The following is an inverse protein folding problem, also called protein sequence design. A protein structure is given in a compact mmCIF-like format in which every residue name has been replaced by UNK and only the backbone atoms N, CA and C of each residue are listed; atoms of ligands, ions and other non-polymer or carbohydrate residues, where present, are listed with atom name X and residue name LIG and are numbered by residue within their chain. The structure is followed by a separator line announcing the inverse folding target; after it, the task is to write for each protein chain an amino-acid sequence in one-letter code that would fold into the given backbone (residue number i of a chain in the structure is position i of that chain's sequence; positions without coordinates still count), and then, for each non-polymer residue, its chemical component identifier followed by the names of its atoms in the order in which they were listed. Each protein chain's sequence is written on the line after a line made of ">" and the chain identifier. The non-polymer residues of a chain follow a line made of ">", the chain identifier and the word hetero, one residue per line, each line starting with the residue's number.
data_IF_113088061751
#
_entry.id   IF_113088061751
#
_cell.length_a   1.000
_cell.length_b   1.000
_cell.length_c   1.000
_cell.angle_alpha   90.00
_cell.angle_beta   90.00
_cell.angle_gamma   90.00
#
_symmetry.space_group_name_H-M   'P 1'
#
loop_
_entity.id
_entity.type
_entity.pdbx_description
1 polymer ?
#
# COMPACT_ATOMS: atom_id res chain seq x y z
N UNK A 1 -11.14 11.70 -9.31
CA UNK A 1 -11.00 11.94 -9.87
C UNK A 1 -9.62 11.82 -10.28
N UNK A 2 -9.30 11.07 -10.74
CA UNK A 2 -8.52 10.76 -11.26
C UNK A 2 -7.50 11.16 -12.13
N UNK A 3 -6.84 11.94 -12.81
CA UNK A 3 -6.33 12.75 -12.76
C UNK A 3 -5.63 12.30 -14.33
N UNK A 4 -6.11 12.02 -14.48
CA UNK A 4 -5.49 11.83 -15.83
C UNK A 4 -4.23 12.06 -16.11
N UNK A 5 -4.14 12.42 -16.17
CA UNK A 5 -3.48 13.22 -16.75
C UNK A 5 -2.19 13.32 -17.24
N UNK A 6 -1.76 12.60 -17.08
CA UNK A 6 -0.60 12.01 -17.53
C UNK A 6 -0.54 12.66 -18.42
N UNK A 7 -0.59 12.46 -19.33
CA UNK A 7 -0.68 12.38 -20.12
C UNK A 7 1.07 12.70 -20.86
N UNK A 8 1.09 13.71 -20.50
CA UNK A 8 2.14 13.60 -21.50
C UNK A 8 3.63 13.26 -20.52
N UNK A 9 3.52 12.66 -20.27
CA UNK A 9 4.43 11.97 -19.83
C UNK A 9 4.83 10.55 -20.12
N UNK A 10 5.95 9.73 -19.74
CA UNK A 10 6.49 8.35 -20.32
C UNK A 10 5.72 7.37 -20.19
N UNK A 11 5.80 6.43 -20.75
CA UNK A 11 4.59 5.33 -20.51
C UNK A 11 5.16 4.59 -19.02
N UNK A 12 6.28 4.88 -18.33
CA UNK A 12 6.40 4.32 -17.15
C UNK A 12 6.03 5.34 -15.57
N UNK A 13 5.30 6.57 -16.22
CA UNK A 13 4.29 7.61 -15.40
C UNK A 13 2.63 6.97 -15.73
N UNK A 14 2.66 6.71 -16.67
CA UNK A 14 1.19 6.64 -17.05
C UNK A 14 1.33 5.05 -16.29
N UNK A 15 1.89 3.89 -16.02
CA UNK A 15 1.47 2.74 -15.67
C UNK A 15 1.65 2.94 -13.62
N UNK A 16 2.33 4.14 -13.67
CA UNK A 16 2.15 4.35 -11.84
C UNK A 16 1.25 4.97 -11.79
N UNK A 17 0.55 5.60 -12.49
CA UNK A 17 -0.93 6.40 -12.40
C UNK A 17 -1.55 5.08 -11.68
N UNK A 18 -1.80 4.22 -13.11
CA UNK A 18 -2.88 3.38 -12.99
C UNK A 18 -2.31 2.33 -11.80
N UNK A 19 -1.29 1.95 -11.94
CA UNK A 19 -1.49 1.02 -10.70
C UNK A 19 -1.54 1.64 -9.11
N UNK A 20 -1.63 2.78 -8.86
CA UNK A 20 -1.59 3.56 -7.90
C UNK A 20 -3.35 3.33 -8.08
N UNK A 21 -4.04 3.86 -8.55
CA UNK A 21 -5.50 3.36 -8.92
C UNK A 21 -6.14 2.18 -8.36
N UNK A 22 -5.22 1.01 -8.36
CA UNK A 22 -5.43 -0.72 -7.67
C UNK A 22 -5.55 -0.36 -6.22
N UNK A 23 -4.38 0.55 -5.88
CA UNK A 23 -4.33 0.64 -4.75
C UNK A 23 -5.25 1.52 -3.69
N UNK A 24 -5.68 2.16 -4.70
CA UNK A 24 -7.03 3.37 -3.81
C UNK A 24 -8.47 2.15 -4.27
N UNK A 25 -8.06 1.55 -5.33
CA UNK A 25 -9.55 0.76 -5.06
C UNK A 25 -9.81 -0.12 -4.06
N UNK A 26 -8.39 -0.58 -3.72
CA UNK A 26 -8.32 -1.66 -2.45
C UNK A 26 -8.82 -1.22 -1.42
N UNK A 27 -8.27 0.19 -1.11
CA UNK A 27 -8.66 1.11 -0.44
C UNK A 27 -10.25 0.87 -0.20
N UNK A 28 -10.75 1.39 -1.07
CA UNK A 28 -11.99 1.78 -1.37
C UNK A 28 -12.74 0.38 -0.69
N UNK A 29 -12.44 -0.63 -1.01
CA UNK A 29 -13.45 -2.20 -0.76
C UNK A 29 -12.85 -2.11 0.06
N UNK A 30 -11.53 -1.58 1.07
CA UNK A 30 -11.37 -2.00 2.25
C UNK A 30 -12.28 -1.07 3.58
N UNK A 31 -13.04 -0.04 2.88
CA UNK A 31 -13.80 0.26 3.87
C UNK A 31 -15.05 -0.03 3.57
N UNK A 32 -15.60 -0.32 2.50
CA UNK A 32 -16.79 -1.04 2.38
C UNK A 32 -17.35 -2.03 2.88
N UNK A 33 -16.41 -2.89 2.87
CA UNK A 33 -16.42 -4.54 3.64
C UNK A 33 -16.22 -3.75 5.44
N UNK A 34 -15.62 -2.94 5.53
CA UNK A 34 -15.15 -2.74 7.20
C UNK A 34 -17.12 -2.20 7.58
N UNK A 35 -17.51 -1.16 6.79
CA UNK A 35 -18.67 -0.45 6.97
C UNK A 35 -19.33 -1.55 7.32
N UNK A 36 -19.42 -2.71 6.52
CA UNK A 36 -20.67 -3.97 6.24
C UNK A 36 -20.29 -4.92 7.71
N UNK A 37 -19.15 -4.68 7.81
CA UNK A 37 -18.95 -5.70 8.67
C UNK A 37 -17.94 -6.93 8.49
N UNK A 38 -17.43 -6.74 7.61
CA UNK A 38 -16.87 -8.07 6.90
C UNK A 38 -15.02 -7.78 7.70
N UNK A 39 -14.75 -7.76 8.79
CA UNK A 39 -13.53 -7.29 8.80
C UNK A 39 -12.33 -8.30 8.53
N UNK A 40 -12.52 -9.33 8.17
CA UNK A 40 -11.35 -10.46 7.65
C UNK A 40 -11.13 -9.64 6.61
N UNK A 41 -12.19 -9.41 5.10
CA UNK A 41 -12.03 -8.45 4.08
C UNK A 41 -11.50 -7.81 3.85
N UNK A 42 -11.98 -6.71 4.98
CA UNK A 42 -11.85 -4.87 5.38
C UNK A 42 -9.97 -5.31 5.32
N UNK A 43 -9.28 -6.40 6.08
CA UNK A 43 -7.97 -6.17 6.37
C UNK A 43 -7.48 -6.72 5.40
N UNK A 44 -7.70 -7.64 4.22
CA UNK A 44 -7.03 -8.68 3.45
C UNK A 44 -6.76 -7.63 2.68
N UNK A 45 -7.80 -6.79 2.36
CA UNK A 45 -8.14 -5.48 0.87
C UNK A 45 -6.83 -4.55 1.41
N UNK A 46 -6.80 -4.03 3.33
CA UNK A 46 -6.05 -2.84 3.16
C UNK A 46 -4.76 -3.24 3.62
N UNK A 47 -4.53 -4.66 3.44
CA UNK A 47 -2.99 -4.64 3.33
C UNK A 47 -2.51 -4.74 2.17
N UNK A 48 -3.32 -5.32 0.80
CA UNK A 48 -2.98 -4.98 -0.14
C UNK A 48 -2.56 -3.77 -0.75
N UNK A 49 -3.65 -2.85 -0.35
CA UNK A 49 -3.68 -1.64 -0.68
C UNK A 49 -2.33 -1.01 -0.23
N UNK A 50 -1.48 -1.18 0.69
CA UNK A 50 -0.14 -0.94 1.33
C UNK A 50 0.77 -1.57 0.08
N UNK A 51 0.40 -3.15 -0.12
CA UNK A 51 1.30 -3.62 -0.94
C UNK A 51 1.62 -3.08 -1.98
N UNK A 52 0.62 -2.61 -3.10
CA UNK A 52 0.23 -2.02 -4.19
C UNK A 52 1.06 -0.66 -4.03
N UNK A 53 0.85 0.03 -3.01
CA UNK A 53 1.28 1.38 -3.28
C UNK A 53 3.23 1.28 -2.98
N UNK A 54 3.68 0.35 -1.98
CA UNK A 54 4.99 0.03 -1.70
C UNK A 54 5.21 -0.41 -3.07
N UNK A 55 4.93 -1.10 -4.08
CA UNK A 55 5.01 -1.60 -5.27
C UNK A 55 5.45 -0.46 -6.22
N UNK A 56 4.22 0.42 -6.03
CA UNK A 56 4.85 1.99 -7.27
C UNK A 56 5.70 2.82 -6.68
N UNK A 57 5.91 2.83 -5.15
CA UNK A 57 6.67 3.55 -4.30
C UNK A 57 8.24 2.92 -4.74
N UNK A 58 8.68 1.70 -5.17
CA UNK A 58 10.03 1.09 -5.63
C UNK A 58 9.93 1.86 -6.85
N UNK A 59 8.88 1.43 -7.81
CA UNK A 59 8.89 1.36 -9.40
C UNK A 59 9.40 2.86 -9.70
N UNK A 60 9.02 3.93 -8.68
CA UNK A 60 8.71 5.44 -8.87
C UNK A 60 10.53 5.62 -9.07
N UNK A 61 10.87 4.84 -7.59
CA UNK A 61 12.42 5.58 -7.44
C UNK A 61 13.79 4.64 -8.36
N UNK A 62 12.91 3.26 -9.24
CA UNK A 62 13.91 2.61 -10.22
C UNK A 62 14.13 1.60 -9.33
N UNK A 63 14.26 1.08 -8.50
CA UNK A 63 14.02 -0.21 -7.71
C UNK A 63 13.10 -1.29 -7.60
N UNK A 64 12.02 -1.08 -8.91
CA UNK A 64 11.10 -1.91 -8.97
C UNK A 64 11.53 -3.58 -9.69
N UNK A 65 10.22 -4.04 -9.44
CA UNK A 65 10.82 -5.34 -9.47
C UNK A 65 9.60 -6.51 -10.57
N UNK A 66 9.64 -7.61 -11.36
CA UNK A 66 8.55 -7.68 -11.64
C UNK A 66 7.85 -8.45 -11.43
N UNK A 67 8.23 -8.91 -10.00
CA UNK A 67 7.49 -9.91 -9.06
C UNK A 67 7.74 -9.63 -7.90
N UNK A 68 6.95 -9.45 -6.56
CA UNK A 68 7.77 -9.20 -5.05
C UNK A 68 7.15 -10.29 -4.63
N UNK A 69 7.60 -10.48 -3.47
CA UNK A 69 6.96 -11.43 -2.33
C UNK A 69 7.13 -10.59 -1.34
N UNK A 70 6.52 -11.06 -0.50
CA UNK A 70 6.04 -10.03 1.23
C UNK A 70 7.27 -9.54 1.41
N UNK A 71 8.30 -10.51 2.17
CA UNK A 71 9.37 -10.13 2.86
C UNK A 71 10.20 -9.62 1.60
N UNK A 72 10.52 -9.91 0.66
CA UNK A 72 11.35 -8.60 -0.60
C UNK A 72 10.88 -7.62 -0.24
N UNK A 73 9.79 -7.46 -0.51
CA UNK A 73 9.36 -6.18 -0.42
C UNK A 73 9.44 -5.60 0.28
N UNK A 74 8.99 -5.49 1.62
CA UNK A 74 9.27 -4.85 2.60
C UNK A 74 10.29 -4.68 2.81
N UNK A 75 11.69 -5.41 2.92
CA UNK A 75 13.08 -5.01 2.82
C UNK A 75 13.40 -4.66 2.00
N UNK A 76 13.00 -4.44 0.80
CA UNK A 76 13.48 -3.47 -0.40
C UNK A 76 12.72 -1.72 0.11
N UNK A 77 11.60 -1.85 0.45
CA UNK A 77 11.30 -0.60 0.89
C UNK A 77 11.70 0.10 1.95
N UNK A 78 12.03 -0.85 2.93
CA UNK A 78 12.30 -0.21 3.85
C UNK A 78 13.64 -0.05 3.64
N UNK A 79 14.55 -0.18 3.03
CA UNK A 79 16.25 -0.14 2.58
C UNK A 79 16.19 1.40 1.39
N UNK A 80 15.66 1.15 0.36
CA UNK A 80 15.38 2.09 -0.39
C UNK A 80 15.12 3.43 -0.31
N UNK A 81 13.51 3.35 0.31
CA UNK A 81 12.63 4.09 0.36
C UNK A 81 12.58 4.98 2.28
N UNK A 82 13.19 4.12 3.07
CA UNK A 82 13.00 4.68 4.39
C UNK A 82 14.38 4.86 4.82
N UNK A 83 15.69 4.11 4.37
CA UNK A 83 16.73 4.20 5.01
C UNK A 83 17.47 5.28 3.82
N UNK A 84 17.69 4.95 2.89
CA UNK A 84 18.34 5.35 1.43
C UNK A 84 18.48 6.79 1.38
N UNK A 85 16.62 6.96 0.78
CA UNK A 85 16.38 8.34 0.55
C UNK A 85 15.43 8.98 1.40
N UNK A 86 15.15 8.15 2.45
CA UNK A 86 14.12 9.14 3.77
C UNK A 86 12.90 9.60 2.97
N UNK A 87 12.39 9.29 2.49
CA UNK A 87 11.01 9.50 1.61
C UNK A 87 10.18 9.47 2.51
N UNK A 88 9.62 7.94 3.13
CA UNK A 88 8.59 7.70 3.93
C UNK A 88 9.59 7.91 5.47
N UNK A 89 8.37 8.13 6.41
CA UNK A 89 8.80 7.74 7.97
C UNK A 89 9.11 6.45 7.74
N UNK A 90 9.84 6.31 9.42
CA UNK A 90 10.43 4.55 9.76
C UNK A 90 9.24 3.87 10.12
N UNK A 91 7.92 4.21 10.65
CA UNK A 91 6.95 3.45 11.07
C UNK A 91 6.29 3.19 9.79
N UNK A 92 6.50 3.44 9.02
CA UNK A 92 6.29 2.64 7.15
C UNK A 92 6.30 1.27 7.54
N UNK A 93 7.13 1.01 7.67
CA UNK A 93 8.27 -0.17 7.54
C UNK A 93 7.12 -1.05 8.56
N UNK A 94 7.15 -0.61 9.82
CA UNK A 94 6.00 -1.22 10.80
C UNK A 94 4.22 -1.37 10.38
N UNK A 95 4.26 -0.59 9.28
CA UNK A 95 2.94 -0.60 9.14
C UNK A 95 2.38 -1.72 8.01
N UNK A 96 3.62 -2.18 7.59
CA UNK A 96 3.54 -3.22 5.90
C UNK A 96 3.70 -4.49 7.27
N UNK A 97 4.44 -4.26 7.87
CA UNK A 97 4.89 -5.47 9.08
C UNK A 97 3.72 -5.99 9.80
N UNK A 98 3.12 -5.00 10.24
CA UNK A 98 1.58 -5.20 10.79
C UNK A 98 0.33 -5.75 9.55
N UNK A 99 0.55 -4.78 8.91
CA UNK A 99 -0.44 -5.31 7.42
C UNK A 99 -0.43 -6.58 7.07
N UNK A 100 0.85 -7.35 6.92
CA UNK A 100 1.25 -8.77 6.59
C UNK A 100 0.53 -9.80 7.90
N UNK A 101 0.80 -9.70 9.11
CA UNK A 101 0.68 -10.42 10.13
C UNK A 101 -1.15 -10.10 10.28
N UNK A 102 -1.86 -8.81 10.35
CA UNK A 102 -2.90 -9.14 10.31
C UNK A 102 -3.67 -9.90 9.58
N UNK A 103 -3.53 -9.46 7.88
CA UNK A 103 -3.90 -9.92 6.81
C UNK A 103 -3.65 -11.55 6.72
N UNK A 104 -2.55 -12.00 7.52
CA UNK A 104 -2.47 -13.32 7.53
C UNK A 104 -3.33 -14.48 8.25
N UNK A 105 -3.74 -13.50 9.49
CA UNK A 105 -4.71 -14.19 10.73
C UNK A 105 -5.94 -14.02 9.71
N UNK A 106 -6.26 -12.94 9.06
CA UNK A 106 -7.75 -12.84 8.38
C UNK A 106 -7.82 -13.86 7.32
N UNK A 107 -6.77 -14.52 6.49
CA UNK A 107 -7.32 -15.57 5.08
C UNK A 107 -7.03 -16.62 5.94
N UNK A 108 -5.86 -16.95 6.90
CA UNK A 108 -6.11 -18.39 7.39
C UNK A 108 -6.05 -18.90 8.69
N UNK A 109 -5.92 -17.30 9.68
CA UNK A 109 -6.11 -17.66 10.97
C UNK A 109 -7.79 -18.58 11.56
N UNK A 110 -7.54 -19.34 12.86
CA UNK A 110 -8.73 -19.75 13.12
C UNK A 110 -9.71 -18.59 13.45
N UNK A 111 -9.14 -17.50 14.42
CA UNK A 111 -9.60 -16.88 15.01
C UNK A 111 -10.32 -15.56 14.30
N UNK A 112 -9.44 -15.24 13.12
CA UNK A 112 -9.76 -14.40 12.61
C UNK A 112 -9.09 -12.70 13.01
N UNK A 113 -10.22 -11.58 12.29
CA UNK A 113 -9.48 -10.07 13.06
C UNK A 113 -10.80 -9.57 13.33
N UNK A 114 -10.60 -9.15 14.64
CA UNK A 114 -11.45 -8.27 15.05
C UNK A 114 -11.99 -6.97 14.06
N UNK A 115 -12.73 -6.03 14.32
CA UNK A 115 -13.66 -5.25 13.69
C UNK A 115 -12.69 -4.23 14.06
N UNK A 116 -11.94 -3.85 15.13
CA UNK A 116 -11.39 -2.81 15.95
C UNK A 116 -9.94 -3.38 14.92
N UNK A 117 -9.67 -4.12 14.82
CA UNK A 117 -7.73 -4.62 14.05
C UNK A 117 -7.80 -4.37 12.90
N UNK A 118 -8.65 -4.86 12.17
CA UNK A 118 -9.27 -4.10 10.92
C UNK A 118 -8.71 -2.74 10.45
N UNK A 119 -10.15 -2.19 11.11
CA UNK A 119 -9.82 -0.21 11.71
C UNK A 119 -8.69 0.09 11.42
N UNK A 120 -7.99 -0.66 12.69
CA UNK A 120 -6.58 0.05 12.75
C UNK A 120 -5.70 -0.23 11.68
N UNK A 121 -5.69 -1.36 10.90
CA UNK A 121 -5.12 -1.90 9.68
C UNK A 121 -5.33 -0.64 8.75
N UNK A 122 -6.61 -0.60 8.53
CA UNK A 122 -7.27 0.71 7.18
C UNK A 122 -6.68 1.75 7.41
N UNK A 123 -6.82 2.57 8.39
CA UNK A 123 -6.00 3.77 8.73
C UNK A 123 -4.69 3.74 8.64
N UNK A 124 -3.85 2.77 8.78
CA UNK A 124 -2.59 2.63 8.60
C UNK A 124 -2.06 2.60 7.12
N UNK A 125 -2.96 2.19 6.25
CA UNK A 125 -2.85 1.70 4.68
C UNK A 125 -3.62 3.31 4.24
N UNK A 126 -4.80 4.32 4.71
CA UNK A 126 -4.85 4.92 4.49
C UNK A 126 -3.63 6.12 4.39
N UNK A 127 -2.94 6.55 5.54
CA UNK A 127 -2.11 7.07 5.77
C UNK A 127 -0.90 6.33 4.48
N UNK A 128 -0.60 5.50 4.37
CA UNK A 128 0.67 4.46 3.45
C UNK A 128 0.41 5.21 2.25
N UNK A 129 -1.00 4.78 1.88
CA UNK A 129 -0.92 4.99 0.38
C UNK A 129 -1.22 6.64 0.02
N UNK A 130 -1.87 7.45 1.09
CA UNK A 130 -1.75 9.37 1.11
C UNK A 130 -0.22 9.76 0.69
N UNK A 131 0.95 8.77 1.32
CA UNK A 131 1.90 9.40 1.63
C UNK A 131 2.66 8.92 -0.25
N UNK A 132 2.72 7.79 -0.38
CA UNK A 132 2.89 7.52 -1.87
C UNK A 132 2.48 8.55 -2.69
N UNK A 133 0.76 8.57 -2.68
CA UNK A 133 0.19 9.32 -3.54
C UNK A 133 0.88 10.52 -3.73
N UNK A 134 1.47 11.25 -2.42
CA UNK A 134 1.98 12.43 -2.03
C UNK A 134 3.15 12.77 -2.49
N UNK A 135 4.18 11.54 -2.58
CA UNK A 135 5.19 11.51 -2.55
C UNK A 135 5.59 11.58 -4.48
N UNK A 136 4.99 11.44 -5.32
CA UNK A 136 4.77 10.76 -6.49
C UNK A 136 4.25 12.18 -7.51
N UNK A 137 3.12 12.92 -6.46
CA UNK A 137 2.49 14.28 -7.52
C UNK A 137 3.76 14.91 -7.59
N UNK A 138 4.55 15.26 -6.26
CA UNK A 138 5.59 16.19 -6.12
C UNK A 138 6.34 15.87 -6.77
N UNK A 139 6.85 14.36 -7.53
CA UNK A 139 7.96 14.50 -8.18
C UNK A 139 9.51 14.23 -6.93
N UNK A 140 9.08 13.81 -5.85
CA UNK A 140 9.74 13.65 -4.68
C UNK A 140 10.90 12.07 -5.35
N UNK A 141 11.80 11.93 -5.64
CA UNK A 141 12.74 11.16 -5.80
C UNK A 141 12.77 10.15 -4.98
#
# INVERSE_FOLDING_TARGET
>A
MKKAVLTLVTDSDTIVFMDLDRAQESLRAAELCLREGYANSAASRAYYAMFQAAQIALDYIGSGRAVWGHAGLQAAFATECIHRRKIYPAIFRNHLAFGLEIRQEADYGHAGVSQKAAQRLLQRALAFVSAVEEAISHGTP
#
